data_IF_471654554460
#
_entry.id   IF_471654554460
#
_cell.length_a   1.000
_cell.length_b   1.000
_cell.length_c   1.000
_cell.angle_alpha   90.00
_cell.angle_beta   90.00
_cell.angle_gamma   90.00
#
_symmetry.space_group_name_H-M   'P 1'
#
loop_
_entity.id
_entity.type
_entity.pdbx_description
1 polymer ?
#
# COMPACT_ATOMS: atom_id res chain seq x y z
N UNK A 1 -11.80 4.81 -0.23
CA UNK A 1 -11.92 3.79 -1.51
C UNK A 1 -13.39 3.22 -0.52
N UNK A 2 -14.40 3.05 -1.69
CA UNK A 2 -15.59 2.50 -1.57
C UNK A 2 -15.60 0.99 -2.39
N UNK A 3 -15.00 1.51 -3.47
CA UNK A 3 -15.58 0.28 -4.74
C UNK A 3 -13.82 -0.69 -5.43
N UNK A 4 -14.46 -1.60 -5.61
CA UNK A 4 -13.65 -2.02 -6.55
C UNK A 4 -12.95 -1.48 -7.78
N UNK A 5 -13.98 -0.26 -8.24
CA UNK A 5 -13.28 0.25 -9.16
C UNK A 5 -12.60 1.57 -8.74
N UNK A 6 -13.06 1.86 -7.85
CA UNK A 6 -12.53 2.74 -7.67
C UNK A 6 -11.06 2.58 -6.68
N UNK A 7 -10.57 1.31 -6.48
CA UNK A 7 -9.57 0.45 -6.41
C UNK A 7 -8.14 0.40 -7.48
N UNK A 8 -9.63 -0.20 -8.91
CA UNK A 8 -8.64 -0.38 -9.91
C UNK A 8 -7.86 1.12 -10.64
N UNK A 9 -8.77 1.99 -10.46
CA UNK A 9 -8.51 3.27 -11.21
C UNK A 9 -7.46 4.06 -10.27
N UNK A 10 -7.69 3.70 -8.96
CA UNK A 10 -6.14 4.12 -7.81
C UNK A 10 -5.15 3.47 -8.08
N UNK A 11 -4.80 2.15 -8.40
CA UNK A 11 -3.55 1.10 -9.24
C UNK A 11 -3.44 1.99 -10.21
N UNK A 12 -4.11 1.96 -11.29
CA UNK A 12 -3.48 2.74 -12.36
C UNK A 12 -3.09 3.46 -12.21
N UNK A 13 -3.58 4.77 -11.31
CA UNK A 13 -2.94 5.98 -10.79
C UNK A 13 -1.55 5.71 -10.40
N UNK A 14 -1.43 4.72 -9.43
CA UNK A 14 -0.22 4.81 -9.20
C UNK A 14 0.70 4.32 -9.70
N UNK A 15 0.56 2.89 -10.88
CA UNK A 15 1.37 2.95 -11.59
C UNK A 15 1.93 4.22 -12.59
N UNK A 16 0.86 5.13 -13.12
CA UNK A 16 1.39 6.05 -13.54
C UNK A 16 2.04 7.21 -12.81
N UNK A 17 1.69 7.39 -11.57
CA UNK A 17 2.57 8.02 -10.95
C UNK A 17 4.47 7.67 -10.25
N UNK A 18 4.51 6.45 -10.84
CA UNK A 18 5.10 5.51 -10.41
C UNK A 18 6.60 5.94 -11.96
N UNK A 19 5.76 6.24 -13.22
CA UNK A 19 6.28 6.56 -14.23
C UNK A 19 7.01 7.80 -14.84
N UNK A 20 5.88 8.53 -13.83
CA UNK A 20 6.25 10.23 -14.38
C UNK A 20 7.10 10.53 -12.73
N UNK A 21 6.98 10.21 -11.56
CA UNK A 21 8.02 10.68 -10.43
C UNK A 21 8.66 9.62 -9.62
N UNK A 22 9.46 8.81 -10.67
CA UNK A 22 9.92 7.46 -10.40
C UNK A 22 11.30 7.59 -8.97
N UNK A 23 11.03 8.85 -8.73
CA UNK A 23 12.47 9.88 -8.07
C UNK A 23 11.84 10.08 -6.73
N UNK A 24 10.58 9.80 -6.17
CA UNK A 24 9.61 9.87 -5.21
C UNK A 24 9.04 8.49 -4.54
N UNK A 25 9.60 7.35 -4.97
CA UNK A 25 9.51 6.02 -4.50
C UNK A 25 10.74 5.48 -4.32
N UNK A 26 10.83 4.47 -3.15
CA UNK A 26 12.04 4.16 -2.83
C UNK A 26 11.97 2.28 -3.53
N UNK A 27 10.61 2.11 -3.17
CA UNK A 27 10.51 0.85 -4.13
C UNK A 27 10.82 1.14 -5.26
N UNK A 28 10.99 0.87 -6.44
CA UNK A 28 10.64 1.27 -8.04
C UNK A 28 10.74 -0.15 -8.80
N UNK A 29 11.59 -1.22 -8.09
CA UNK A 29 10.82 -2.68 -9.08
C UNK A 29 9.86 -3.42 -8.68
N UNK A 30 9.34 -4.19 -8.99
CA UNK A 30 8.13 -5.22 -8.71
C UNK A 30 8.99 -5.61 -7.78
N UNK A 31 10.37 -6.32 -7.60
CA UNK A 31 10.67 -7.06 -6.21
C UNK A 31 10.40 -6.69 -5.17
N UNK A 32 11.30 -5.18 -4.75
CA UNK A 32 11.46 -4.32 -4.02
C UNK A 32 10.06 -4.20 -3.47
N UNK A 33 9.24 -3.55 -4.29
CA UNK A 33 7.49 -2.93 -3.84
C UNK A 33 6.92 -4.60 -3.24
N UNK A 34 6.81 -5.71 -3.79
CA UNK A 34 6.59 -7.09 -3.17
C UNK A 34 7.06 -7.49 -1.42
N UNK A 35 8.60 -7.04 -1.03
CA UNK A 35 9.31 -7.12 -0.29
C UNK A 35 8.77 -6.48 0.65
N UNK A 36 8.67 -5.00 0.68
CA UNK A 36 8.59 -4.04 1.22
C UNK A 36 7.05 -3.80 1.82
N UNK A 37 6.03 -4.44 0.50
CA UNK A 37 4.56 -4.49 0.89
C UNK A 37 4.82 -5.73 1.63
N UNK A 38 5.41 -6.80 1.96
CA UNK A 38 5.16 -7.88 2.78
C UNK A 38 5.36 -7.98 4.45
N UNK A 39 6.31 -6.92 3.76
CA UNK A 39 6.97 -6.53 5.81
C UNK A 39 6.15 -5.85 6.24
N UNK A 40 5.34 -4.78 5.50
CA UNK A 40 4.81 -3.81 6.05
C UNK A 40 3.20 -4.34 6.37
N UNK A 41 2.39 -5.46 5.76
CA UNK A 41 1.62 -6.43 5.95
C UNK A 41 1.87 -7.28 6.99
N UNK A 42 3.15 -7.74 7.55
CA UNK A 42 3.31 -8.05 8.84
C UNK A 42 3.45 -7.35 9.98
N UNK A 43 3.80 -6.07 9.47
CA UNK A 43 4.07 -5.04 10.85
C UNK A 43 2.54 -4.27 10.89
N UNK A 44 1.68 -4.09 10.18
CA UNK A 44 -0.01 -4.11 10.68
C UNK A 44 -0.54 -4.00 11.78
N UNK A 45 -0.05 -5.13 12.57
CA UNK A 45 -1.02 -4.85 13.56
C UNK A 45 -0.45 -4.07 14.92
N UNK A 46 1.16 -3.76 14.42
CA UNK A 46 1.59 -2.57 15.64
C UNK A 46 1.23 -1.25 14.86
N UNK A 47 1.03 -1.04 13.59
CA UNK A 47 0.48 0.34 13.28
C UNK A 47 -1.16 0.28 13.61
N UNK A 48 -2.13 -0.38 13.33
CA UNK A 48 -3.49 -0.60 14.20
C UNK A 48 -3.49 0.17 15.48
N UNK A 49 -2.51 -0.79 16.14
CA UNK A 49 -2.22 -0.79 17.69
C UNK A 49 -2.26 0.10 18.05
N UNK A 50 -0.97 1.22 17.39
CA UNK A 50 -0.90 2.76 17.10
C UNK A 50 -1.70 4.02 17.38
N UNK A 51 -3.10 3.32 16.37
CA UNK A 51 -4.20 4.45 15.75
C UNK A 51 -5.23 3.68 17.00
N UNK A 52 -5.14 2.90 17.93
CA UNK A 52 -6.28 2.18 18.78
C UNK A 52 -7.42 1.49 18.00
N UNK A 53 -6.69 0.68 16.95
CA UNK A 53 -7.94 0.28 15.82
C UNK A 53 -7.66 -1.11 16.01
N UNK A 54 -8.45 -2.11 15.60
CA UNK A 54 -8.36 -3.16 15.88
C UNK A 54 -7.52 -3.86 14.99
N UNK A 55 -7.01 -4.95 14.86
CA UNK A 55 -6.45 -5.52 13.09
C UNK A 55 -7.86 -5.94 12.79
N UNK A 56 -8.13 -6.06 11.04
CA UNK A 56 -8.99 -6.30 10.40
C UNK A 56 -8.96 -7.72 10.50
N UNK A 57 -9.82 -8.74 9.94
CA UNK A 57 -9.96 -9.49 9.45
C UNK A 57 -10.09 -10.13 7.94
N UNK A 58 -11.01 -8.92 7.49
CA UNK A 58 -10.44 -8.46 5.87
C UNK A 58 -10.04 -6.99 5.72
N UNK A 59 -9.48 -6.79 4.61
CA UNK A 59 -9.22 -5.43 4.42
C UNK A 59 -10.19 -4.47 3.48
N UNK A 60 -10.58 -3.70 3.56
CA UNK A 60 -11.02 -2.55 2.81
C UNK A 60 -10.50 -2.45 1.49
N UNK A 61 -11.01 -2.08 0.54
CA UNK A 61 -10.32 -1.70 -0.52
C UNK A 61 -9.65 -0.18 -0.33
N UNK A 62 -9.88 0.51 1.00
CA UNK A 62 -9.02 1.61 1.48
C UNK A 62 -7.91 1.32 2.33
N UNK A 63 -8.17 -0.32 3.11
CA UNK A 63 -6.48 -0.34 3.55
C UNK A 63 -6.16 -0.56 2.17
N UNK A 64 -6.43 -1.89 1.50
CA UNK A 64 -5.47 -2.37 0.35
C UNK A 64 -4.30 -1.29 -0.21
N UNK A 65 -5.20 0.41 -0.69
CA UNK A 65 -4.63 1.06 -1.44
C UNK A 65 -3.51 1.61 0.02
N UNK A 66 -3.80 1.82 0.97
CA UNK A 66 -2.71 2.09 2.37
C UNK A 66 -1.95 1.37 1.78
N UNK A 67 -1.70 -0.05 1.76
CA UNK A 67 -0.84 -1.26 2.04
C UNK A 67 0.14 -0.54 0.51
N UNK A 68 -0.65 -0.35 -0.43
CA UNK A 68 0.16 -0.17 -1.90
C UNK A 68 0.91 1.39 -1.61
N UNK A 69 0.61 2.25 -1.34
CA UNK A 69 1.36 2.94 -0.60
C UNK A 69 2.39 3.17 0.64
N UNK A 70 2.27 2.44 1.18
CA UNK A 70 3.15 1.77 1.81
C UNK A 70 4.63 0.97 1.60
N UNK A 71 4.07 0.00 0.60
CA UNK A 71 4.96 -0.55 -0.26
C UNK A 71 6.05 0.37 -1.44
N UNK A 72 5.41 1.52 -1.61
CA UNK A 72 5.97 2.47 -2.08
C UNK A 72 7.63 3.02 -1.28
N UNK A 73 7.29 2.99 -0.45
CA UNK A 73 8.73 3.48 1.02
C UNK A 73 8.67 2.79 2.08
N UNK A 74 8.19 1.95 2.08
CA UNK A 74 8.65 0.41 3.77
C UNK A 74 10.34 -0.25 3.11
N UNK A 75 11.05 0.21 4.48
CA UNK A 75 12.06 -0.65 3.94
C UNK A 75 11.98 -2.18 4.66
#
# INVERSE_FOLDING_TARGET
>A
MDSRESLARFLQGAVADLSDNESAWENVTLADFLEAWGAWVEAMPGWCANRGEPVPDSPSWNLVAQMVMAGRIYE
#
